data_IF_945565273826
#
_entry.id   IF_945565273826
#
_cell.length_a   1.000
_cell.length_b   1.000
_cell.length_c   1.000
_cell.angle_alpha   90.00
_cell.angle_beta   90.00
_cell.angle_gamma   90.00
#
_symmetry.space_group_name_H-M   'P 1'
#
loop_
_entity.id
_entity.type
_entity.pdbx_description
1 polymer ?
#
# COMPACT_ATOMS: atom_id res chain seq x y z
N UNK A 1 23.94 6.39 -47.47
CA UNK A 1 22.32 6.57 -47.53
C UNK A 1 21.68 5.18 -47.20
N UNK A 2 21.50 5.88 -45.50
CA UNK A 2 20.88 4.07 -45.36
C UNK A 2 20.47 4.46 -43.89
N UNK A 3 19.27 5.01 -43.13
CA UNK A 3 18.36 4.84 -41.96
C UNK A 3 17.75 3.88 -41.54
N UNK A 4 18.84 3.61 -40.41
CA UNK A 4 17.64 2.57 -39.44
C UNK A 4 17.81 2.86 -38.55
N UNK A 5 16.17 3.14 -38.42
CA UNK A 5 15.30 3.25 -37.50
C UNK A 5 15.17 2.12 -36.74
N UNK A 6 15.82 2.31 -35.48
CA UNK A 6 15.57 0.90 -34.24
C UNK A 6 13.77 1.43 -33.48
N UNK A 7 13.53 0.71 -33.69
CA UNK A 7 11.85 1.06 -32.78
C UNK A 7 12.65 -0.02 -31.49
N UNK A 8 12.54 0.92 -30.71
CA UNK A 8 12.98 0.09 -28.99
C UNK A 8 11.45 -0.39 -28.72
N UNK A 9 10.87 -1.63 -28.20
CA UNK A 9 9.98 -2.57 -27.69
C UNK A 9 10.51 -2.16 -26.35
N UNK A 10 9.28 -1.31 -25.71
CA UNK A 10 8.93 -1.43 -24.26
C UNK A 10 8.81 -3.00 -23.97
N UNK A 11 9.26 -3.20 -23.25
CA UNK A 11 8.98 -4.76 -22.39
C UNK A 11 9.01 -4.68 -21.27
N UNK A 12 7.58 -4.43 -21.08
CA UNK A 12 7.23 -4.01 -19.37
C UNK A 12 7.99 -5.42 -18.55
N UNK A 13 8.85 -5.25 -17.79
CA UNK A 13 9.21 -6.23 -17.31
C UNK A 13 8.14 -6.52 -15.97
N UNK A 14 7.86 -6.78 -15.89
CA UNK A 14 7.01 -7.78 -14.98
C UNK A 14 7.95 -8.92 -14.45
N UNK A 15 9.00 -8.38 -13.70
CA UNK A 15 9.65 -9.44 -13.00
C UNK A 15 9.52 -9.23 -11.84
N UNK A 16 9.34 -10.36 -11.06
CA UNK A 16 9.36 -10.22 -9.40
C UNK A 16 10.41 -9.41 -8.89
N UNK A 17 10.44 -8.69 -8.26
CA UNK A 17 11.81 -7.99 -7.48
C UNK A 17 12.30 -9.02 -6.71
N UNK A 18 11.84 -9.73 -5.97
CA UNK A 18 12.52 -10.90 -4.87
C UNK A 18 13.41 -12.02 -6.05
N UNK A 19 12.84 -12.30 -7.24
CA UNK A 19 14.09 -13.11 -7.82
C UNK A 19 15.19 -12.65 -8.57
N UNK A 20 15.61 -10.98 -8.71
CA UNK A 20 16.94 -10.83 -8.73
C UNK A 20 17.70 -10.02 -7.84
N UNK A 21 17.19 -10.30 -6.71
CA UNK A 21 17.60 -9.86 -5.01
C UNK A 21 18.05 -11.05 -4.23
N UNK A 22 17.27 -12.02 -4.59
CA UNK A 22 17.21 -13.28 -3.92
C UNK A 22 19.08 -14.11 -4.10
N UNK A 23 19.53 -13.99 -5.55
CA UNK A 23 20.55 -14.31 -5.74
C UNK A 23 21.73 -14.12 -4.95
N UNK A 24 21.61 -13.44 -3.72
CA UNK A 24 22.75 -12.78 -3.05
C UNK A 24 23.03 -13.07 -1.55
N UNK A 25 21.75 -13.29 -1.08
CA UNK A 25 20.85 -13.55 0.33
C UNK A 25 20.94 -14.39 0.71
N UNK A 26 21.48 -15.44 1.83
CA UNK A 26 21.03 -16.50 2.34
C UNK A 26 20.25 -16.87 3.75
N UNK A 27 19.54 -15.51 3.89
CA UNK A 27 18.77 -15.12 5.03
C UNK A 27 18.35 -13.82 4.81
N UNK A 28 16.51 -13.44 4.14
CA UNK A 28 16.39 -12.36 3.77
C UNK A 28 15.61 -12.14 4.98
N UNK A 29 15.32 -10.46 5.62
CA UNK A 29 14.90 -9.65 6.36
C UNK A 29 14.40 -9.23 6.12
N UNK A 30 12.59 -8.72 6.89
CA UNK A 30 12.23 -7.88 5.92
C UNK A 30 11.03 -6.98 7.15
N UNK A 31 10.81 -6.25 7.92
CA UNK A 31 10.20 -5.27 8.59
C UNK A 31 8.84 -5.20 8.33
N UNK A 32 7.82 -5.43 8.72
CA UNK A 32 6.68 -5.33 8.66
C UNK A 32 5.79 -4.96 9.82
N UNK A 33 4.70 -3.69 9.73
CA UNK A 33 3.85 -3.85 10.48
C UNK A 33 3.06 -4.62 11.75
N UNK A 34 3.27 -4.14 12.90
CA UNK A 34 2.76 -5.36 13.55
C UNK A 34 0.94 -5.36 14.13
N UNK A 35 0.34 -4.37 13.39
CA UNK A 35 -1.17 -4.11 13.85
C UNK A 35 -1.60 -5.47 12.61
N UNK A 36 -2.76 -6.05 13.23
CA UNK A 36 -3.04 -6.98 12.40
C UNK A 36 -4.09 -7.30 10.55
N UNK A 37 -4.17 -5.59 10.57
CA UNK A 37 -4.55 -5.09 9.84
C UNK A 37 -3.18 -4.83 8.80
N UNK A 38 -2.30 -4.16 8.97
CA UNK A 38 -1.07 -4.03 7.82
C UNK A 38 -0.12 -4.81 8.08
N UNK A 39 -0.20 -5.80 9.07
CA UNK A 39 0.60 -7.01 8.91
C UNK A 39 0.16 -8.03 7.77
N UNK A 40 -0.97 -8.45 8.05
CA UNK A 40 -1.83 -9.18 6.70
C UNK A 40 -1.58 -8.44 5.41
N UNK A 41 -2.04 -7.30 5.33
CA UNK A 41 -1.84 -6.41 4.20
C UNK A 41 -0.08 -6.50 3.57
N UNK A 42 1.17 -6.01 4.80
CA UNK A 42 2.19 -6.47 4.58
C UNK A 42 2.66 -7.94 3.85
N UNK A 43 1.69 -8.78 4.17
CA UNK A 43 2.22 -10.36 3.95
C UNK A 43 1.64 -10.36 2.83
N UNK A 44 0.66 -9.96 2.35
CA UNK A 44 -0.79 -10.20 0.62
C UNK A 44 1.13 -9.30 0.37
N UNK A 45 1.17 -8.46 -0.23
CA UNK A 45 2.19 -7.41 -1.08
C UNK A 45 3.70 -8.10 -1.29
N UNK A 46 4.38 -8.87 -0.06
CA UNK A 46 5.65 -9.51 -0.04
C UNK A 46 5.16 -10.95 -0.72
N UNK A 47 4.03 -11.78 -0.64
CA UNK A 47 3.43 -12.82 -1.11
C UNK A 47 3.01 -12.38 -3.22
N UNK A 48 2.60 -11.56 -3.50
CA UNK A 48 2.84 -11.20 -4.78
C UNK A 48 3.53 -10.54 -5.35
N UNK A 49 4.99 -10.23 -4.54
CA UNK A 49 6.28 -10.35 -5.14
C UNK A 49 7.15 -11.13 -5.01
N UNK A 50 6.86 -12.75 -4.39
CA UNK A 50 7.10 -13.83 -4.49
C UNK A 50 8.54 -14.06 -3.39
N UNK A 51 8.32 -13.69 -2.54
CA UNK A 51 9.09 -13.91 -1.13
C UNK A 51 8.93 -15.04 -0.43
N UNK A 52 7.56 -15.25 -0.76
CA UNK A 52 7.11 -16.61 0.52
C UNK A 52 5.23 -16.99 -0.36
N UNK A 53 4.90 -17.88 0.56
CA UNK A 53 3.26 -17.84 -0.11
C UNK A 53 2.78 -18.60 1.60
N UNK A 54 1.57 -17.53 1.54
CA UNK A 54 0.44 -17.76 2.28
C UNK A 54 -0.11 -18.93 2.52
N UNK A 55 -0.65 -19.49 3.60
CA UNK A 55 -1.90 -20.65 3.18
C UNK A 55 -3.07 -19.58 2.99
N UNK A 56 -4.04 -20.78 1.97
CA UNK A 56 -5.09 -20.16 1.10
C UNK A 56 -6.23 -19.50 2.44
N UNK A 57 -6.22 -19.70 3.15
CA UNK A 57 -7.41 -19.19 4.09
C UNK A 57 -7.16 -18.47 5.30
N UNK A 58 -5.90 -17.51 4.76
CA UNK A 58 -4.98 -16.67 5.83
C UNK A 58 -5.68 -15.57 5.53
N UNK A 59 -6.08 -14.97 4.94
CA UNK A 59 -7.01 -13.85 4.47
C UNK A 59 -6.78 -12.67 4.90
N UNK A 60 -7.35 -11.55 5.41
CA UNK A 60 -7.56 -10.31 5.40
C UNK A 60 -6.45 -10.43 7.14
N UNK A 61 -6.42 -11.16 7.84
CA UNK A 61 -5.85 -11.39 9.23
C UNK A 61 -4.45 -12.32 9.08
N UNK A 62 -3.94 -12.81 8.10
CA UNK A 62 -2.88 -13.11 7.87
C UNK A 62 -1.39 -12.63 8.77
N UNK A 63 -0.60 -13.98 9.78
CA UNK A 63 0.37 -13.51 10.30
C UNK A 63 1.18 -14.23 10.05
N UNK A 64 2.80 -13.80 10.00
CA UNK A 64 3.87 -14.22 9.88
C UNK A 64 3.69 -16.15 10.08
N UNK A 65 2.89 -16.55 10.48
CA UNK A 65 2.96 -17.83 11.24
C UNK A 65 1.97 -18.87 9.92
N UNK A 66 1.05 -17.78 9.36
CA UNK A 66 0.51 -18.50 7.86
C UNK A 66 1.58 -18.62 6.69
N UNK A 67 3.10 -18.03 6.89
CA UNK A 67 3.44 -18.12 5.54
C UNK A 67 3.60 -20.03 5.64
N UNK A 68 3.72 -20.75 4.23
CA UNK A 68 2.95 -22.09 4.29
C UNK A 68 4.58 -22.71 3.24
N UNK A 69 5.12 -21.76 2.34
CA UNK A 69 6.38 -21.71 1.83
C UNK A 69 6.78 -20.68 1.90
N UNK A 70 8.11 -20.98 2.34
CA UNK A 70 9.29 -19.80 2.05
C UNK A 70 10.50 -20.33 1.49
N UNK A 71 10.75 -20.29 0.30
CA UNK A 71 11.99 -20.92 -0.90
C UNK A 71 12.75 -19.60 -0.38
N UNK A 72 12.92 -18.30 0.19
CA UNK A 72 13.99 -17.13 0.17
C UNK A 72 14.53 -17.44 1.59
N UNK A 73 14.03 -18.26 2.43
CA UNK A 73 14.35 -18.17 4.33
C UNK A 73 13.87 -16.76 4.37
N UNK A 74 13.12 -16.20 4.28
CA UNK A 74 12.39 -14.83 4.90
C UNK A 74 12.29 -14.88 6.05
N UNK A 75 12.88 -13.91 7.10
CA UNK A 75 12.27 -13.22 8.55
C UNK A 75 11.52 -12.47 8.48
N UNK A 76 10.65 -12.25 9.05
CA UNK A 76 9.52 -11.57 8.97
C UNK A 76 9.84 -11.01 10.64
N UNK A 77 9.67 -9.26 10.69
CA UNK A 77 10.49 -8.53 12.09
C UNK A 77 9.37 -8.08 12.05
N UNK A 78 8.50 -8.03 13.23
CA UNK A 78 7.15 -7.41 13.57
C UNK A 78 7.55 -5.98 13.98
N UNK A 79 7.29 -4.90 13.76
CA UNK A 79 7.37 -3.53 14.06
C UNK A 79 6.50 -2.60 14.28
N UNK A 80 6.06 -1.74 15.19
CA UNK A 80 5.15 -0.49 15.49
C UNK A 80 5.23 -0.05 13.80
N UNK A 81 4.28 0.33 13.15
CA UNK A 81 4.05 0.98 11.97
C UNK A 81 4.99 2.15 11.91
N UNK A 82 4.60 2.82 12.67
CA UNK A 82 5.26 4.33 12.90
C UNK A 82 6.93 4.07 12.75
N UNK A 83 7.61 3.09 13.55
CA UNK A 83 8.96 2.90 13.60
C UNK A 83 9.32 1.89 12.52
N UNK A 84 8.27 1.15 11.36
CA UNK A 84 9.14 0.60 10.66
C UNK A 84 10.14 1.44 9.64
N UNK A 85 10.02 2.52 9.23
CA UNK A 85 10.85 3.44 8.51
C UNK A 85 12.43 3.80 9.25
N UNK A 86 12.12 3.92 10.60
CA UNK A 86 13.45 3.68 11.38
C UNK A 86 14.27 2.34 11.24
N UNK A 87 14.22 1.16 11.47
CA UNK A 87 14.47 0.29 10.88
C UNK A 87 15.12 -0.39 9.64
N UNK A 88 14.71 0.38 8.81
CA UNK A 88 15.11 0.42 7.14
C UNK A 88 16.43 0.03 7.33
N UNK A 89 17.45 0.92 7.99
CA UNK A 89 18.68 0.57 7.90
C UNK A 89 19.51 -0.79 8.11
N UNK A 90 18.54 -1.48 8.96
CA UNK A 90 18.99 -2.80 9.53
C UNK A 90 18.30 -3.78 8.82
N UNK A 91 17.31 -3.85 7.98
CA UNK A 91 16.69 -4.55 7.62
C UNK A 91 17.01 -4.78 6.24
N UNK A 92 17.11 -6.07 5.19
CA UNK A 92 16.65 -6.42 3.76
C UNK A 92 15.96 -5.30 2.91
N UNK A 93 14.67 -5.37 3.94
CA UNK A 93 13.65 -4.88 3.06
C UNK A 93 12.33 -4.60 4.73
N UNK A 94 11.57 -3.69 4.22
CA UNK A 94 10.71 -3.11 4.86
C UNK A 94 9.24 -2.93 4.04
N UNK A 95 8.43 -2.94 4.72
CA UNK A 95 6.80 -2.77 4.48
C UNK A 95 6.64 -1.61 5.21
N UNK A 96 6.36 -0.12 4.11
CA UNK A 96 6.03 1.16 4.68
C UNK A 96 4.82 1.42 4.25
N UNK A 97 3.73 1.96 5.33
CA UNK A 97 2.73 2.80 4.65
C UNK A 97 2.73 3.94 4.61
N UNK A 98 1.99 4.39 3.50
CA UNK A 98 2.70 5.70 2.67
C UNK A 98 2.54 6.90 3.87
N UNK A 99 1.94 7.11 4.49
CA UNK A 99 2.15 8.09 5.55
C UNK A 99 3.43 8.18 6.19
N UNK A 100 3.45 6.98 6.89
CA UNK A 100 5.01 7.10 7.66
C UNK A 100 6.22 7.20 6.69
N UNK A 101 6.15 6.53 5.42
CA UNK A 101 6.60 6.80 4.43
C UNK A 101 7.66 8.58 4.40
N UNK A 102 5.76 9.25 4.03
CA UNK A 102 6.55 10.39 3.65
C UNK A 102 6.94 10.88 5.03
N UNK A 103 6.53 10.87 6.28
CA UNK A 103 6.77 11.92 7.28
C UNK A 103 8.30 11.39 7.63
N UNK A 104 8.88 10.05 7.40
CA UNK A 104 10.06 10.15 7.51
C UNK A 104 10.64 10.10 6.24
N UNK A 105 10.98 11.31 5.24
CA UNK A 105 11.24 11.49 3.73
C UNK A 105 11.33 10.83 3.10
N UNK A 106 11.17 9.90 2.81
CA UNK A 106 10.84 9.02 1.83
C UNK A 106 9.55 9.39 0.67
N UNK A 107 10.30 9.15 -0.46
CA UNK A 107 8.52 9.02 -1.69
C UNK A 107 8.34 8.21 -2.14
N UNK A 108 7.21 7.37 -1.66
CA UNK A 108 6.82 6.16 -1.80
C UNK A 108 7.11 5.91 -3.71
N UNK A 109 6.32 7.00 -4.58
CA UNK A 109 6.61 7.12 -6.01
C UNK A 109 7.87 6.38 -6.60
N UNK A 110 8.97 6.76 -5.98
CA UNK A 110 10.35 6.88 -6.31
C UNK A 110 11.13 5.87 -5.47
N UNK A 111 11.15 6.08 -4.37
CA UNK A 111 12.11 5.13 -3.91
C UNK A 111 11.45 3.66 -3.34
N UNK A 112 10.18 3.22 -3.66
CA UNK A 112 9.42 2.09 -3.42
C UNK A 112 10.21 0.82 -4.40
N UNK A 113 10.45 -0.19 -4.21
CA UNK A 113 10.90 -0.98 -4.87
C UNK A 113 9.30 -2.23 -5.75
N UNK A 114 8.28 -1.96 -4.87
CA UNK A 114 7.45 -2.19 -4.90
C UNK A 114 5.74 -1.64 -4.46
N UNK A 115 4.66 -1.32 -5.18
CA UNK A 115 3.69 -0.27 -4.41
C UNK A 115 2.56 -1.43 -4.56
N UNK A 116 1.71 -1.29 -3.60
CA UNK A 116 -0.01 -1.99 -3.57
C UNK A 116 -0.67 -1.37 -4.63
N UNK A 117 -1.92 -1.87 -5.52
CA UNK A 117 -2.28 -1.70 -6.38
C UNK A 117 -3.59 -0.84 -5.60
N UNK A 118 -4.30 -0.07 -6.68
CA UNK A 118 -5.74 0.41 -6.43
C UNK A 118 -6.89 -0.97 -6.16
N UNK A 119 -6.15 -1.83 -6.70
CA UNK A 119 -7.34 -3.07 -6.41
C UNK A 119 -7.29 -3.19 -4.87
N UNK A 120 -6.79 -3.08 -3.77
CA UNK A 120 -6.63 -3.28 -3.11
C UNK A 120 -7.85 -3.42 -1.80
N UNK A 121 -8.19 -4.63 -1.33
CA UNK A 121 -9.27 -4.73 -0.05
C UNK A 121 -8.88 -3.51 0.71
N UNK A 122 -7.83 -2.85 1.49
CA UNK A 122 -7.32 -2.51 2.42
C UNK A 122 -7.94 -1.08 2.04
N UNK A 123 -9.33 -0.50 1.75
CA UNK A 123 -9.53 1.12 1.61
C UNK A 123 -10.01 1.56 3.04
N UNK A 124 -9.08 3.14 3.35
CA UNK A 124 -9.92 3.62 4.48
C UNK A 124 -11.93 4.02 4.17
N UNK A 125 -12.48 3.88 5.13
CA UNK A 125 -13.75 3.90 5.00
C UNK A 125 -14.24 4.79 5.84
N UNK A 126 -15.44 5.46 6.44
CA UNK A 126 -16.09 6.59 7.05
C UNK A 126 -17.13 5.15 7.63
N UNK A 127 -17.26 5.27 8.91
CA UNK A 127 -18.21 4.62 10.01
C UNK A 127 -18.55 5.45 11.21
N UNK A 128 -19.76 5.18 10.95
CA UNK A 128 -20.90 5.55 11.77
C UNK A 128 -21.83 4.63 12.46
N UNK A 129 -22.23 4.86 13.91
CA UNK A 129 -22.82 4.07 14.65
C UNK A 129 -24.42 3.75 14.15
N UNK A 130 -24.66 2.44 14.01
CA UNK A 130 -26.02 1.88 13.26
C UNK A 130 -27.15 2.99 13.41
N UNK A 131 -27.92 2.90 12.64
CA UNK A 131 -29.33 3.70 12.92
C UNK A 131 -28.63 4.84 12.29
N UNK A 132 -27.77 5.83 12.34
CA UNK A 132 -27.15 7.49 12.50
C UNK A 132 -26.81 7.71 10.81
N UNK A 133 -26.55 6.50 10.33
CA UNK A 133 -26.38 7.23 8.50
C UNK A 133 -27.31 8.01 7.87
N UNK A 134 -28.30 7.90 8.42
CA UNK A 134 -29.40 9.47 7.98
C UNK A 134 -29.55 10.53 8.32
N UNK A 135 -28.24 10.52 9.09
CA UNK A 135 -28.40 11.74 10.22
C UNK A 135 -27.34 12.96 9.48
N UNK A 136 -27.95 14.22 9.08
CA UNK A 136 -27.22 15.52 8.37
C UNK A 136 -26.13 15.48 8.93
N UNK A 137 -25.46 15.49 9.71
CA UNK A 137 -24.00 15.75 9.94
C UNK A 137 -23.53 14.75 9.29
N UNK A 138 -23.95 13.25 9.80
CA UNK A 138 -23.01 12.11 9.14
C UNK A 138 -22.36 12.62 7.80
N UNK A 139 -23.94 12.87 6.67
CA UNK A 139 -24.33 13.02 5.41
C UNK A 139 -22.78 14.30 5.04
N UNK A 140 -22.75 15.11 5.53
CA UNK A 140 -22.70 16.27 5.68
C UNK A 140 -21.16 15.54 5.74
N UNK A 141 -20.36 15.19 6.21
CA UNK A 141 -19.31 14.62 6.58
C UNK A 141 -18.81 13.56 5.40
N UNK A 142 -19.66 12.87 5.44
CA UNK A 142 -19.63 11.79 4.05
C UNK A 142 -19.46 12.93 2.66
N UNK A 143 -19.95 13.76 2.20
CA UNK A 143 -20.41 14.64 1.23
C UNK A 143 -18.93 15.08 1.17
N UNK A 144 -18.28 15.99 2.34
CA UNK A 144 -17.11 16.94 2.19
C UNK A 144 -16.06 15.98 1.99
N UNK A 145 -15.82 14.51 2.54
CA UNK A 145 -14.40 13.89 2.44
C UNK A 145 -14.71 13.07 1.01
N UNK A 146 -15.82 12.64 0.24
CA UNK A 146 -15.95 12.61 -0.99
C UNK A 146 -15.83 13.67 -2.32
N UNK A 147 -15.83 14.64 -1.86
CA UNK A 147 -15.87 16.04 -2.70
C UNK A 147 -14.36 15.48 -3.31
N UNK A 148 -15.09 16.86 -4.58
CA UNK A 148 -13.87 17.24 -5.78
C UNK A 148 -12.40 17.77 -4.69
N UNK A 149 -13.02 18.70 -4.03
CA UNK A 149 -11.77 19.18 -3.68
C UNK A 149 -10.42 18.23 -2.39
N UNK A 150 -11.68 17.29 -2.49
CA UNK A 150 -10.60 16.48 -1.24
C UNK A 150 -9.71 15.40 -1.67
N UNK A 151 -10.09 14.81 -3.45
CA UNK A 151 -9.47 14.27 -4.64
C UNK A 151 -8.08 15.32 -4.89
N UNK A 152 -8.44 16.44 -5.20
CA UNK A 152 -7.87 16.98 -6.08
C UNK A 152 -6.42 17.58 -5.13
N UNK A 153 -6.95 17.82 -3.80
CA UNK A 153 -5.61 17.86 -2.83
C UNK A 153 -5.14 16.44 -2.48
N UNK A 154 -5.20 15.62 -2.47
CA UNK A 154 -4.84 14.48 -2.35
C UNK A 154 -3.99 13.50 -3.33
N UNK A 155 -4.14 14.30 -5.01
CA UNK A 155 -3.91 14.30 -5.65
C UNK A 155 -2.36 15.00 -5.83
N UNK A 156 -2.68 16.40 -5.17
CA UNK A 156 -1.62 17.79 -5.38
C UNK A 156 -0.42 17.02 -4.06
N UNK A 157 -1.21 16.51 -3.00
CA UNK A 157 -0.39 16.54 -2.06
C UNK A 157 0.70 15.17 -1.93
N UNK A 158 0.18 14.07 -2.52
CA UNK A 158 0.46 12.99 -2.21
C UNK A 158 0.97 12.31 -3.59
N UNK A 159 0.95 13.13 -4.82
CA UNK A 159 1.25 12.65 -5.98
C UNK A 159 1.32 11.21 -6.87
N UNK A 160 0.39 10.83 -5.78
CA UNK A 160 -0.34 9.44 -6.38
C UNK A 160 0.11 8.28 -5.82
N UNK A 161 0.79 8.11 -4.36
CA UNK A 161 1.17 7.70 -3.55
C UNK A 161 -0.28 7.47 -2.50
N UNK A 162 -1.10 8.41 -2.63
CA UNK A 162 -2.63 7.76 -1.79
C UNK A 162 -3.63 8.32 -3.22
N UNK A 163 -4.06 7.08 -3.28
CA UNK A 163 -5.25 7.16 -4.08
C UNK A 163 -6.41 7.61 -3.77
N UNK A 164 -7.39 8.17 -4.52
CA UNK A 164 -8.81 8.60 -4.14
C UNK A 164 -9.75 7.37 -4.57
N UNK A 165 -10.47 6.40 -3.90
CA UNK A 165 -11.27 5.02 -4.62
C UNK A 165 -12.56 5.58 -4.95
N UNK A 166 -13.03 6.92 -4.61
CA UNK A 166 -14.11 8.12 -5.39
C UNK A 166 -14.17 7.94 -6.60
N UNK A 167 -14.96 7.38 -7.42
CA UNK A 167 -15.66 7.03 -8.81
C UNK A 167 -16.05 8.20 -9.12
N UNK A 168 -17.12 8.75 -8.47
CA UNK A 168 -17.88 9.80 -8.22
C UNK A 168 -17.94 10.87 -7.21
N UNK A 169 -16.81 11.85 -7.27
CA UNK A 169 -17.06 13.17 -6.20
C UNK A 169 -18.07 13.95 -6.48
N UNK A 170 -18.33 14.45 -5.25
CA UNK A 170 -19.38 14.89 -4.72
C UNK A 170 -19.33 16.83 -5.12
N UNK A 171 -19.73 17.46 -4.79
CA UNK A 171 -19.74 18.98 -4.55
C UNK A 171 -18.89 19.63 -3.45
N UNK A 172 -19.05 18.73 -2.61
CA UNK A 172 -18.98 19.08 -0.61
C UNK A 172 -20.06 19.34 -0.20
N UNK A 173 -19.83 19.82 0.83
CA UNK A 173 -20.61 20.14 1.98
C UNK A 173 -21.02 21.32 1.77
N UNK A 174 -22.96 21.42 0.76
CA UNK A 174 -23.37 23.10 1.38
C UNK A 174 -23.64 23.39 2.77
N UNK A 175 -23.22 24.40 3.61
CA UNK A 175 -23.39 24.92 4.65
C UNK A 175 -24.85 25.48 4.95
N UNK A 176 -25.55 25.78 4.01
CA UNK A 176 -26.72 26.59 3.95
C UNK A 176 -28.12 25.44 3.59
N UNK A 177 -28.02 24.43 3.48
CA UNK A 177 -28.71 23.07 3.73
C UNK A 177 -28.61 23.00 5.21
N UNK A 178 -29.22 23.52 5.98
CA UNK A 178 -29.48 23.02 7.15
C UNK A 178 -30.74 22.58 7.62
#
# INVERSE_FOLDING_TARGET
CGGSSSTASSAAASGSVASSAAAKLDKIKVAVPNDTTNEARALTLLEKNGFFKLKADAGLTATAKDIEENPLNVTVDEVEAAQVPNVLQDEDYAVINSNYAISAGLNPMTDALAMEDGSSAYVNILVCKDGNQEEPKIKALAAALQSQKVKDFMDETYKGSVVSVVENPTDGYDSTVD
#
